data_IF_544517975764
#
_entry.id   IF_544517975764
#
_cell.length_a   1.000
_cell.length_b   1.000
_cell.length_c   1.000
_cell.angle_alpha   90.00
_cell.angle_beta   90.00
_cell.angle_gamma   90.00
#
_symmetry.space_group_name_H-M   'P 1'
#
loop_
_entity.id
_entity.type
_entity.pdbx_description
1 polymer ?
#
# COMPACT_ATOMS: atom_id res chain seq x y z
N UNK A 1 -5.59 -11.97 10.51
CA UNK A 1 -7.02 -11.61 10.80
C UNK A 1 -7.20 -10.16 11.20
N UNK A 2 -7.75 -10.19 9.76
CA UNK A 2 -8.47 -8.70 9.19
C UNK A 2 -9.66 -8.46 9.93
N UNK A 3 -10.30 -7.64 10.47
CA UNK A 3 -11.28 -6.69 10.91
C UNK A 3 -12.06 -6.44 9.71
N UNK A 4 -11.44 -5.42 9.16
CA UNK A 4 -12.02 -4.83 7.89
C UNK A 4 -12.07 -5.51 6.84
N UNK A 5 -12.87 -5.22 5.68
CA UNK A 5 -13.05 -5.46 4.64
C UNK A 5 -12.43 -4.55 3.30
N UNK A 6 -11.73 -4.91 2.54
CA UNK A 6 -10.60 -4.50 1.39
C UNK A 6 -11.74 -4.56 0.49
N UNK A 7 -11.64 -3.46 -0.76
CA UNK A 7 -11.99 -3.56 -1.87
C UNK A 7 -11.48 -4.13 -2.92
N UNK A 8 -11.88 -4.78 -3.54
CA UNK A 8 -11.22 -5.04 -5.03
C UNK A 8 -10.39 -3.95 -5.90
N UNK A 9 -9.09 -4.68 -5.89
CA UNK A 9 -8.80 -3.00 -6.94
C UNK A 9 -8.82 -4.11 -8.39
N UNK A 10 -9.18 -2.56 -9.10
CA UNK A 10 -9.29 -3.21 -10.19
C UNK A 10 -8.17 -3.24 -11.21
N UNK A 11 -7.12 -2.98 -10.72
CA UNK A 11 -5.45 -2.74 -11.47
C UNK A 11 -4.51 -2.70 -10.20
N UNK A 12 -3.66 -3.29 -10.71
CA UNK A 12 -2.33 -2.83 -9.67
C UNK A 12 -1.33 -2.98 -10.45
N UNK A 13 -0.49 -2.28 -10.56
CA UNK A 13 1.16 -2.77 -11.59
C UNK A 13 2.17 -3.03 -10.66
N UNK A 14 2.61 -3.94 -10.22
CA UNK A 14 4.01 -4.22 -9.80
C UNK A 14 5.10 -3.65 -10.82
N UNK A 15 5.87 -2.74 -10.43
CA UNK A 15 6.47 -2.18 -11.67
C UNK A 15 8.01 -1.76 -10.42
N UNK A 16 8.94 -2.54 -11.27
CA UNK A 16 10.64 -2.35 -11.01
C UNK A 16 10.58 -2.51 -9.13
N UNK A 17 9.67 -3.61 -8.85
CA UNK A 17 10.01 -3.78 -7.56
C UNK A 17 10.13 -5.16 -7.36
N UNK A 18 10.65 -5.54 -6.17
CA UNK A 18 10.54 -7.10 -5.75
C UNK A 18 8.88 -7.58 -5.25
N UNK A 19 8.73 -8.68 -5.27
CA UNK A 19 7.46 -9.34 -4.76
C UNK A 19 7.16 -8.37 -3.51
N UNK A 20 7.98 -9.17 -2.27
CA UNK A 20 7.85 -8.66 -1.01
C UNK A 20 8.12 -7.13 -0.73
N UNK A 21 8.59 -5.89 -1.64
CA UNK A 21 8.23 -4.62 -1.75
C UNK A 21 7.10 -3.73 -1.98
N UNK A 22 5.94 -4.99 -3.62
CA UNK A 22 5.12 -4.90 -4.06
C UNK A 22 4.00 -5.33 -2.79
N UNK A 23 3.80 -6.26 -2.20
CA UNK A 23 3.12 -6.49 -0.84
C UNK A 23 3.27 -5.72 -0.15
N UNK A 24 4.62 -5.25 0.59
CA UNK A 24 4.69 -4.55 1.93
C UNK A 24 4.06 -3.00 1.25
N UNK A 25 4.94 -2.72 0.30
CA UNK A 25 3.36 -0.90 -0.14
C UNK A 25 2.30 -1.55 -0.01
N UNK A 26 1.87 -2.61 -0.62
CA UNK A 26 0.07 -2.52 -0.52
C UNK A 26 -0.77 -2.18 1.01
N UNK A 27 0.19 -3.52 1.83
CA UNK A 27 -0.08 -3.60 2.82
C UNK A 27 -0.12 -2.49 3.74
N UNK A 28 1.04 -1.74 3.67
CA UNK A 28 0.98 -0.17 4.33
C UNK A 28 0.48 0.62 3.72
N UNK A 29 -0.08 0.91 2.08
CA UNK A 29 -1.17 1.87 1.74
C UNK A 29 -2.31 1.39 2.16
N UNK A 30 -2.71 0.15 2.91
CA UNK A 30 -4.18 -0.30 3.38
C UNK A 30 -4.33 -0.71 4.76
N UNK A 31 -3.02 0.18 5.63
CA UNK A 31 -2.84 -0.29 6.86
C UNK A 31 -2.63 -1.08 8.02
N UNK A 32 -2.51 -2.16 6.59
CA UNK A 32 -2.45 -4.09 7.37
C UNK A 32 -0.82 -4.12 7.85
N UNK A 33 -0.87 -4.78 9.11
CA UNK A 33 0.43 -4.76 9.52
C UNK A 33 0.55 -6.78 9.91
N UNK A 34 1.56 -6.62 9.57
CA UNK A 34 1.97 -7.81 9.80
C UNK A 34 3.13 -8.62 10.85
N UNK A 35 2.51 -9.68 11.76
CA UNK A 35 3.61 -10.66 12.72
C UNK A 35 4.47 -12.15 12.81
N UNK A 36 4.76 -12.42 12.87
CA UNK A 36 5.13 -13.46 12.68
C UNK A 36 4.70 -14.77 14.23
N UNK A 37 4.25 -15.47 13.83
CA UNK A 37 4.05 -16.82 15.01
C UNK A 37 5.30 -17.98 14.75
N UNK A 38 5.66 -18.42 15.54
CA UNK A 38 6.50 -19.31 16.05
C UNK A 38 6.22 -20.35 16.23
N UNK A 39 6.32 -21.36 15.53
CA UNK A 39 5.64 -22.76 15.96
C UNK A 39 6.86 -24.09 15.45
N UNK A 40 6.34 -25.09 15.16
CA UNK A 40 7.50 -26.21 14.20
C UNK A 40 7.60 -25.60 13.07
N UNK A 41 5.91 -25.02 12.38
CA UNK A 41 6.70 -23.76 11.31
C UNK A 41 6.04 -22.17 11.53
N UNK A 42 6.89 -21.28 11.62
CA UNK A 42 6.23 -20.34 10.99
C UNK A 42 5.13 -19.62 10.42
N UNK A 43 4.37 -18.50 11.29
CA UNK A 43 3.59 -18.23 10.13
C UNK A 43 3.48 -16.97 10.03
N UNK A 44 2.88 -16.33 9.15
CA UNK A 44 2.68 -14.96 8.85
C UNK A 44 1.15 -14.61 9.30
N UNK A 45 0.90 -13.33 10.46
CA UNK A 45 -0.33 -13.34 10.48
C UNK A 45 -0.44 -11.58 10.40
N UNK A 46 -1.24 -11.38 9.23
CA UNK A 46 -1.88 -9.88 8.84
C UNK A 46 -3.23 -9.67 9.97
N UNK A 47 -2.59 -7.98 10.24
CA UNK A 47 -3.48 -7.70 11.14
C UNK A 47 -3.69 -6.06 10.69
N UNK A 48 -5.39 -5.90 10.65
CA UNK A 48 -5.68 -4.21 10.66
C UNK A 48 -6.19 -3.52 12.16
N UNK A 49 -6.21 -4.45 12.98
CA UNK A 49 -6.75 -4.36 14.24
C UNK A 49 -5.75 -4.33 15.50
N UNK A 50 -5.69 -4.04 16.77
CA UNK A 50 -5.38 -4.15 17.65
C UNK A 50 -6.07 -5.57 18.90
N UNK A 51 -7.31 -5.13 18.64
CA UNK A 51 -8.27 -6.35 19.36
C UNK A 51 -7.68 -8.07 18.76
N UNK A 52 -7.56 -7.68 17.42
CA UNK A 52 -6.56 -8.69 16.52
C UNK A 52 -5.61 -9.67 17.01
N UNK A 53 -4.63 -9.00 18.17
CA UNK A 53 -3.37 -9.03 18.56
C UNK A 53 -4.02 -9.66 19.83
N UNK A 54 -2.54 -10.50 20.27
CA UNK A 54 -2.50 -11.52 20.74
C UNK A 54 -1.80 -11.19 22.48
N UNK A 55 -2.26 -11.49 23.43
CA UNK A 55 -1.16 -11.56 24.62
C UNK A 55 0.47 -12.25 24.57
N UNK A 56 0.81 -11.42 24.76
CA UNK A 56 2.43 -12.18 24.77
C UNK A 56 2.33 -13.72 25.10
N UNK A 57 1.68 -13.62 26.63
CA UNK A 57 1.67 -15.17 26.83
C UNK A 57 0.76 -16.33 25.93
N UNK A 58 -0.05 -15.67 25.06
CA UNK A 58 -1.34 -16.88 24.18
C UNK A 58 -0.60 -18.01 23.56
N UNK A 59 1.10 -17.34 23.47
CA UNK A 59 1.94 -18.57 22.70
C UNK A 59 3.20 -18.85 23.36
N UNK A 60 2.69 -20.05 23.48
CA UNK A 60 3.52 -21.30 24.40
C UNK A 60 3.86 -21.88 23.07
N UNK A 61 5.24 -22.03 22.65
CA UNK A 61 6.15 -23.13 21.33
C UNK A 61 5.45 -24.13 22.29
N UNK A 62 5.85 -25.07 21.09
CA UNK A 62 6.20 -26.60 21.47
C UNK A 62 6.75 -26.76 22.55
N UNK A 63 5.66 -27.94 23.59
CA UNK A 63 5.77 -28.06 24.78
C UNK A 63 7.06 -28.90 25.19
N UNK A 64 8.18 -28.34 25.70
CA UNK A 64 9.67 -29.10 25.96
C UNK A 64 8.79 -30.45 26.63
N UNK A 65 8.37 -30.44 27.17
CA UNK A 65 8.09 -31.48 28.64
C UNK A 65 6.81 -32.68 27.71
N UNK A 66 6.72 -32.51 26.91
CA UNK A 66 6.25 -34.04 26.34
C UNK A 66 6.57 -34.76 25.02
N UNK A 67 7.26 -35.41 24.84
CA UNK A 67 8.11 -36.16 23.77
C UNK A 67 6.83 -36.67 22.82
N UNK A 68 5.29 -36.05 22.60
CA UNK A 68 4.16 -36.25 21.44
C UNK A 68 4.76 -34.98 20.33
N UNK A 69 4.95 -35.63 19.24
CA UNK A 69 4.61 -34.99 17.82
C UNK A 69 3.46 -34.12 17.66
N UNK A 70 3.14 -33.49 19.02
CA UNK A 70 1.49 -32.96 18.73
C UNK A 70 1.42 -31.90 18.26
N UNK A 71 0.75 -31.66 17.06
CA UNK A 71 0.60 -30.37 16.30
C UNK A 71 0.64 -28.83 17.43
N UNK A 72 1.29 -28.20 17.04
CA UNK A 72 1.23 -26.75 17.85
C UNK A 72 -0.32 -26.43 17.93
N UNK A 73 -1.25 -26.29 18.92
CA UNK A 73 -2.72 -25.88 19.28
C UNK A 73 -3.15 -25.41 18.10
N UNK A 74 -4.13 -26.08 17.23
CA UNK A 74 -4.40 -25.25 16.30
C UNK A 74 -5.14 -23.85 16.21
N UNK A 75 -5.39 -23.60 17.09
CA UNK A 75 -6.01 -22.39 17.70
C UNK A 75 -5.63 -21.61 18.98
N UNK A 76 -4.51 -20.77 19.16
CA UNK A 76 -4.88 -20.24 20.26
C UNK A 76 -5.71 -19.07 20.25
N UNK A 77 -6.99 -19.26 20.27
CA UNK A 77 -8.21 -19.14 20.65
C UNK A 77 -8.75 -18.94 21.98
N UNK A 78 -8.30 -18.26 22.67
CA UNK A 78 -8.55 -17.42 23.90
C UNK A 78 -7.76 -18.55 25.08
N UNK A 79 -7.03 -18.40 25.47
CA UNK A 79 -6.70 -17.65 26.87
C UNK A 79 -7.49 -16.43 27.32
N UNK A 80 -8.70 -16.91 27.25
CA UNK A 80 -9.55 -15.88 27.85
C UNK A 80 -9.31 -15.50 29.24
N UNK A 81 -8.77 -14.46 29.37
CA UNK A 81 -9.16 -13.72 30.93
C UNK A 81 -7.61 -13.14 31.34
N UNK A 82 -6.73 -13.34 31.47
CA UNK A 82 -5.52 -13.46 31.60
C UNK A 82 -4.42 -12.72 31.15
N UNK A 83 -4.51 -10.99 30.93
CA UNK A 83 -3.52 -10.20 30.71
C UNK A 83 -2.03 -9.74 31.14
N UNK A 84 -1.24 -10.67 30.73
CA UNK A 84 0.27 -10.93 31.32
C UNK A 84 0.82 -9.58 31.65
N UNK A 85 1.06 -9.35 33.13
CA UNK A 85 1.27 -8.16 33.61
C UNK A 85 2.98 -8.44 34.10
N UNK A 86 3.99 -7.57 33.60
CA UNK A 86 5.41 -7.26 33.86
C UNK A 86 5.46 -5.79 35.07
N UNK A 87 5.97 -6.82 35.68
CA UNK A 87 6.10 -6.18 37.07
C UNK A 87 7.29 -5.10 36.26
N UNK A 88 7.56 -3.67 36.99
CA UNK A 88 8.79 -3.04 36.63
C UNK A 88 9.49 -3.40 38.22
N UNK A 89 10.98 -3.60 38.05
CA UNK A 89 11.63 -3.79 39.25
C UNK A 89 13.03 -2.88 39.05
N UNK A 90 13.30 -1.85 39.96
CA UNK A 90 14.16 -1.13 40.19
C UNK A 90 15.80 -1.79 40.58
N UNK A 91 16.44 -1.78 39.43
CA UNK A 91 17.84 -2.26 39.96
C UNK A 91 18.29 -0.89 41.44
N UNK A 92 18.49 -2.46 42.35
CA UNK A 92 18.59 -1.64 43.70
C UNK A 92 18.33 -2.52 45.10
N UNK A 93 17.87 -3.36 44.62
CA UNK A 93 16.91 -4.11 45.44
C UNK A 93 18.34 -5.95 45.23
N UNK A 94 18.50 -6.31 46.52
CA UNK A 94 19.61 -7.49 46.27
C UNK A 94 18.35 -8.86 46.28
N UNK A 95 17.55 -8.82 45.12
CA UNK A 95 16.88 -9.75 44.25
C UNK A 95 17.65 -9.97 43.30
N UNK A 96 17.20 -11.42 42.94
CA UNK A 96 17.68 -11.97 41.50
C UNK A 96 16.55 -11.13 40.55
N UNK A 97 16.31 -10.31 39.49
CA UNK A 97 15.46 -9.80 38.61
C UNK A 97 14.70 -11.14 38.28
N UNK A 98 13.40 -10.87 38.22
CA UNK A 98 12.35 -12.05 38.30
C UNK A 98 11.93 -12.34 36.97
N UNK A 99 11.95 -13.58 36.17
CA UNK A 99 12.38 -13.53 34.90
C UNK A 99 11.17 -13.33 34.16
N UNK A 100 9.88 -12.21 34.88
CA UNK A 100 9.21 -11.57 33.95
C UNK A 100 9.07 -10.20 34.79
N UNK A 101 10.38 -9.45 34.87
CA UNK A 101 10.46 -8.02 35.27
C UNK A 101 10.91 -7.07 33.69
N UNK A 102 10.13 -5.71 34.18
CA UNK A 102 11.16 -4.56 33.60
C UNK A 102 12.01 -3.93 34.45
N UNK A 103 13.09 -3.96 33.86
CA UNK A 103 14.41 -3.43 34.39
C UNK A 103 14.58 -1.96 34.28
N UNK A 104 13.91 -1.86 32.98
CA UNK A 104 14.39 -0.23 32.38
C UNK A 104 13.05 0.03 31.97
N UNK A 105 12.96 1.58 31.76
CA UNK A 105 11.48 1.47 31.21
C UNK A 105 11.54 3.31 30.59
N UNK A 106 10.77 3.72 29.55
CA UNK A 106 11.09 5.23 28.91
C UNK A 106 10.34 5.80 28.26
N UNK A 107 9.05 6.28 29.01
CA UNK A 107 8.26 6.84 27.78
C UNK A 107 8.76 8.07 27.13
N UNK A 108 8.64 8.09 26.28
CA UNK A 108 8.72 9.47 25.06
C UNK A 108 7.71 9.88 24.59
N UNK A 109 6.98 10.94 24.56
CA UNK A 109 5.73 11.81 24.01
C UNK A 109 6.36 12.81 23.17
N UNK A 110 5.65 12.91 21.89
CA UNK A 110 6.20 14.27 20.62
C UNK A 110 5.02 14.38 20.41
N UNK A 111 5.28 15.85 19.71
CA UNK A 111 3.95 16.84 19.22
C UNK A 111 3.49 15.77 17.98
N UNK A 112 2.26 15.86 17.91
CA UNK A 112 1.68 15.59 16.37
C UNK A 112 0.67 16.38 15.94
N UNK A 113 0.28 16.61 14.86
CA UNK A 113 -0.49 17.20 14.01
C UNK A 113 -2.31 17.53 14.98
N UNK A 114 -3.04 18.01 14.83
CA UNK A 114 -4.43 17.96 15.39
C UNK A 114 -5.54 17.13 14.05
N UNK A 115 -4.72 17.31 12.83
CA UNK A 115 -5.88 16.78 11.74
C UNK A 115 -4.81 16.17 10.64
N UNK A 116 -5.25 15.38 9.79
CA UNK A 116 -4.89 14.98 8.67
C UNK A 116 -6.04 15.27 7.44
N UNK A 117 -6.06 15.12 6.32
CA UNK A 117 -7.09 15.22 5.62
C UNK A 117 -5.93 15.30 4.12
N UNK A 118 -7.06 14.44 3.41
CA UNK A 118 -6.43 14.02 1.74
C UNK A 118 -7.95 14.25 0.56
N UNK A 119 -7.47 14.82 -0.20
CA UNK A 119 -8.07 14.83 -1.62
C UNK A 119 -7.66 13.93 -2.66
N UNK A 120 -8.36 13.35 -3.27
CA UNK A 120 -8.37 13.30 -5.05
C UNK A 120 -9.34 13.44 -5.90
N UNK A 121 -8.98 13.32 -7.32
CA UNK A 121 -9.78 13.94 -7.99
C UNK A 121 -10.10 12.27 -8.90
N UNK A 122 -11.17 11.46 -9.45
CA UNK A 122 -11.76 10.54 -9.76
C UNK A 122 -12.77 10.95 -11.32
N UNK A 123 -11.70 10.70 -12.16
CA UNK A 123 -12.41 11.24 -13.96
C UNK A 123 -13.76 10.20 -13.96
N UNK A 124 -14.40 9.28 -13.23
CA UNK A 124 -15.47 8.67 -13.54
C UNK A 124 -16.69 9.52 -13.12
N UNK A 125 -16.38 9.70 -11.69
CA UNK A 125 -17.15 10.07 -10.87
C UNK A 125 -16.87 12.18 -11.12
N UNK A 126 -16.78 12.79 -11.73
CA UNK A 126 -16.70 14.30 -11.70
C UNK A 126 -16.80 14.97 -11.18
N UNK A 127 -18.21 14.80 -10.73
CA UNK A 127 -19.43 15.48 -9.70
C UNK A 127 -18.85 15.07 -8.39
N UNK A 128 -18.44 14.07 -7.83
CA UNK A 128 -18.25 13.63 -6.63
C UNK A 128 -16.38 13.81 -6.06
N UNK A 129 -17.24 14.97 -4.92
CA UNK A 129 -15.74 15.47 -3.54
C UNK A 129 -15.37 14.42 -3.54
N UNK A 130 -13.92 14.04 -3.45
CA UNK A 130 -13.39 12.85 -2.78
C UNK A 130 -12.28 13.75 -2.02
N UNK A 131 -12.91 14.12 -1.15
CA UNK A 131 -11.99 15.02 0.35
C UNK A 131 -12.57 14.00 1.31
N UNK A 132 -11.30 13.86 2.37
CA UNK A 132 -12.31 13.80 3.75
C UNK A 132 -11.32 14.11 5.00
N UNK A 133 -11.37 14.10 5.81
CA UNK A 133 -10.26 14.76 7.38
C UNK A 133 -10.91 13.77 8.07
N UNK A 134 -9.83 13.65 9.19
CA UNK A 134 -9.92 12.94 10.36
C UNK A 134 -8.78 13.42 11.70
N UNK A 135 -9.30 13.38 12.43
CA UNK A 135 -8.93 13.84 13.79
C UNK A 135 -7.53 13.26 14.16
N UNK A 136 -6.04 13.32 14.24
CA UNK A 136 -5.12 12.57 14.85
C UNK A 136 -4.87 12.63 16.57
N UNK A 137 -5.22 13.65 17.10
CA UNK A 137 -5.22 13.97 18.81
C UNK A 137 -5.48 15.48 18.96
N UNK A 138 -6.91 15.98 19.67
CA UNK A 138 -7.30 16.85 20.33
C UNK A 138 -6.27 18.04 20.43
N UNK A 139 -5.18 17.91 21.24
CA UNK A 139 -4.03 18.97 21.64
C UNK A 139 -3.05 18.65 20.76
N UNK A 140 -3.07 18.05 19.34
CA UNK A 140 -2.21 18.37 18.11
C UNK A 140 -2.16 19.92 17.81
N UNK A 141 -1.38 19.88 16.74
CA UNK A 141 -1.15 21.40 16.40
C UNK A 141 -1.62 21.78 14.79
N UNK A 142 -2.10 21.78 14.25
CA UNK A 142 -2.43 22.68 12.56
C UNK A 142 -2.93 20.79 11.62
N UNK A 143 -3.13 21.23 10.31
CA UNK A 143 -3.61 20.18 9.79
C UNK A 143 -2.81 19.57 8.71
N UNK A 144 -2.48 18.48 8.53
CA UNK A 144 -1.78 18.22 7.32
C UNK A 144 -2.75 17.92 6.03
N UNK A 145 -2.33 17.95 4.64
CA UNK A 145 -2.84 17.41 3.47
C UNK A 145 -1.64 16.98 2.69
N UNK A 146 -2.93 15.87 2.30
CA UNK A 146 -2.04 14.56 1.71
C UNK A 146 -2.54 14.70 0.44
N UNK A 147 -1.88 14.48 -0.89
CA UNK A 147 -2.51 14.55 -2.22
C UNK A 147 -1.98 12.95 -2.68
N UNK A 148 -2.75 12.01 -3.64
CA UNK A 148 -2.18 10.88 -4.73
C UNK A 148 -2.62 9.51 -3.89
N UNK A 149 -3.57 9.67 -3.16
CA UNK A 149 -3.83 8.14 -1.84
C UNK A 149 -4.75 7.65 -3.19
N UNK A 150 -5.36 7.77 -4.12
CA UNK A 150 -6.00 7.19 -4.85
C UNK A 150 -7.12 6.77 -4.41
N UNK A 151 -8.37 7.08 -3.94
CA UNK A 151 -9.23 6.84 -3.78
C UNK A 151 -10.41 6.92 -4.92
N UNK A 152 -11.44 5.58 -4.97
CA UNK A 152 -12.51 5.44 -5.59
C UNK A 152 -13.49 6.12 -5.21
N UNK A 153 -14.23 5.97 -3.93
CA UNK A 153 -15.26 6.10 -3.70
C UNK A 153 -14.94 7.44 -2.56
N UNK A 154 -16.19 7.95 -1.99
CA UNK A 154 -16.25 8.16 -0.79
C UNK A 154 -15.74 8.04 0.59
N UNK A 155 -16.28 6.44 0.68
CA UNK A 155 -15.99 5.77 1.61
C UNK A 155 -14.47 5.33 1.68
N UNK A 156 -13.83 4.96 0.42
CA UNK A 156 -12.58 5.15 0.71
C UNK A 156 -11.63 6.15 0.83
N UNK A 157 -11.71 7.21 0.51
CA UNK A 157 -11.21 8.77 1.08
C UNK A 157 -11.34 8.99 2.76
N UNK A 158 -12.60 8.39 2.89
CA UNK A 158 -12.57 8.63 4.64
C UNK A 158 -11.33 7.46 5.27
N UNK A 159 -11.84 6.16 4.77
CA UNK A 159 -10.68 5.17 5.53
C UNK A 159 -9.29 5.98 5.28
N UNK A 160 -8.94 6.42 4.05
CA UNK A 160 -7.53 6.59 4.16
C UNK A 160 -6.78 7.82 4.61
N UNK A 161 -8.18 8.68 5.22
CA UNK A 161 -8.01 9.76 6.25
C UNK A 161 -7.60 9.01 7.37
N UNK A 162 -8.75 8.16 7.59
CA UNK A 162 -8.76 7.50 9.47
C UNK A 162 -7.21 6.95 9.37
N UNK A 163 -7.16 6.07 8.50
CA UNK A 163 -5.85 4.50 8.63
C UNK A 163 -4.26 6.20 8.80
N UNK A 164 -4.37 6.94 8.04
CA UNK A 164 -3.44 8.63 8.18
C UNK A 164 -3.15 9.01 9.61
N UNK A 165 -4.39 9.42 9.55
CA UNK A 165 -4.21 10.24 10.77
C UNK A 165 -4.18 9.02 12.12
N UNK A 166 -4.23 7.40 12.40
CA UNK A 166 -4.06 6.77 13.08
C UNK A 166 -2.93 6.24 12.90
N UNK A 167 -1.72 6.36 11.47
CA UNK A 167 -0.31 6.04 11.80
C UNK A 167 0.56 7.41 12.76
N UNK A 168 0.17 8.56 12.08
CA UNK A 168 0.74 9.82 13.35
C UNK A 168 0.46 9.39 14.11
N UNK A 169 -0.71 9.02 15.04
CA UNK A 169 -1.23 8.80 16.17
C UNK A 169 -0.10 7.60 16.69
N UNK A 170 0.33 6.63 16.09
CA UNK A 170 1.29 6.16 16.82
C UNK A 170 2.51 6.32 17.13
N UNK A 171 3.08 7.59 16.30
CA UNK A 171 4.38 8.08 16.52
C UNK A 171 3.95 9.18 18.20
N UNK A 172 2.82 9.13 18.52
CA UNK A 172 2.79 10.00 19.71
C UNK A 172 3.47 9.64 20.56
N UNK A 173 3.43 8.67 21.57
CA UNK A 173 3.45 7.92 22.36
C UNK A 173 4.16 7.04 22.30
N UNK A 174 5.47 6.73 22.65
CA UNK A 174 6.72 5.53 22.65
C UNK A 174 7.34 5.09 23.98
N UNK A 175 6.56 4.11 24.33
CA UNK A 175 7.38 3.04 25.27
C UNK A 175 9.01 2.28 24.84
N UNK A 176 9.85 2.43 25.54
CA UNK A 176 11.06 1.75 25.46
C UNK A 176 11.51 0.97 26.75
N UNK A 177 11.92 -0.58 26.93
CA UNK A 177 11.98 -0.56 27.67
C UNK A 177 13.27 -2.38 27.61
N UNK A 178 14.06 -2.49 28.72
CA UNK A 178 14.64 -3.40 28.84
C UNK A 178 14.15 -4.84 29.66
N UNK A 179 13.64 -6.35 29.25
CA UNK A 179 13.11 -7.55 30.00
C UNK A 179 14.28 -8.25 30.38
N UNK A 180 13.65 -9.33 30.92
CA UNK A 180 14.74 -10.62 31.17
C UNK A 180 13.37 -12.22 30.69
N UNK A 181 12.01 -11.45 29.76
CA UNK A 181 11.16 -12.33 30.01
C UNK A 181 11.23 -12.91 28.58
N UNK A 182 11.44 -14.12 28.61
CA UNK A 182 10.90 -15.15 27.20
C UNK A 182 9.93 -14.81 26.22
N UNK A 183 8.83 -13.96 27.00
CA UNK A 183 7.54 -13.96 25.92
C UNK A 183 7.48 -12.78 25.33
N UNK A 184 8.61 -11.96 25.16
CA UNK A 184 8.28 -10.61 24.52
C UNK A 184 8.29 -10.82 23.02
N UNK A 185 7.36 -10.51 22.24
CA UNK A 185 7.18 -10.89 20.61
C UNK A 185 6.70 -9.01 20.15
N UNK A 186 7.04 -9.03 19.04
CA UNK A 186 6.24 -8.10 18.01
C UNK A 186 4.94 -8.88 17.58
N UNK A 187 3.69 -7.50 17.45
CA UNK A 187 2.55 -8.25 17.63
C UNK A 187 1.69 -8.36 19.01
N UNK A 188 2.65 -8.84 19.79
CA UNK A 188 1.88 -9.23 21.42
C UNK A 188 1.82 -8.04 22.37
N UNK A 189 0.66 -8.03 22.96
CA UNK A 189 0.15 -7.28 23.57
C UNK A 189 0.64 -7.86 25.67
N UNK A 190 0.99 -6.73 26.72
CA UNK A 190 1.15 -7.16 27.97
C UNK A 190 0.53 -5.88 28.53
N UNK A 191 0.77 -5.84 30.00
CA UNK A 191 0.50 -4.47 30.69
C UNK A 191 1.38 -4.47 31.63
N UNK A 192 2.07 -3.00 31.10
CA UNK A 192 2.79 -2.64 32.38
C UNK A 192 2.62 -2.23 34.02
N UNK A 193 2.84 -3.43 34.78
CA UNK A 193 2.36 -2.72 36.27
C UNK A 193 2.81 -1.11 36.58
N UNK A 194 2.67 -0.68 37.48
CA UNK A 194 3.22 1.15 38.08
C UNK A 194 4.75 0.63 38.30
N UNK A 195 5.45 1.22 37.69
CA UNK A 195 6.80 1.83 37.94
C UNK A 195 6.88 2.96 39.24
N UNK A 196 7.95 3.54 39.96
CA UNK A 196 7.76 4.49 40.87
C UNK A 196 7.07 6.16 40.19
N UNK A 197 6.83 5.98 39.17
CA UNK A 197 5.95 7.10 38.02
C UNK A 197 4.70 6.96 37.94
N UNK A 198 4.29 5.48 38.51
CA UNK A 198 2.67 5.05 38.34
C UNK A 198 2.46 4.78 36.72
N UNK A 199 3.16 4.50 35.59
CA UNK A 199 2.72 4.04 34.28
C UNK A 199 1.85 2.75 34.93
N UNK A 200 0.76 2.75 34.86
CA UNK A 200 -0.24 1.34 34.80
C UNK A 200 -0.81 1.53 33.26
N UNK A 201 -0.49 0.71 32.47
CA UNK A 201 -0.54 0.85 31.13
C UNK A 201 -0.78 -0.49 30.17
N UNK A 202 -1.79 -0.67 29.37
CA UNK A 202 -1.76 -2.01 28.57
C UNK A 202 -0.72 -1.24 27.46
N UNK A 203 0.08 -1.98 26.40
CA UNK A 203 1.44 -1.49 25.84
C UNK A 203 0.96 -2.98 24.64
N UNK A 204 1.37 -2.56 23.49
CA UNK A 204 1.21 -3.09 22.56
C UNK A 204 2.79 -3.53 21.51
N UNK A 205 4.01 -4.85 21.79
CA UNK A 205 4.89 -4.39 21.32
C UNK A 205 5.24 -4.56 19.84
N UNK A 206 5.72 -3.95 19.12
CA UNK A 206 5.91 -3.48 17.86
C UNK A 206 6.94 -4.17 17.02
N UNK A 207 8.24 -3.46 18.53
CA UNK A 207 9.67 -4.14 17.45
C UNK A 207 10.24 -4.60 18.81
N UNK A 208 10.79 -5.88 18.97
CA UNK A 208 12.15 -6.69 19.83
C UNK A 208 13.18 -6.54 19.52
N UNK A 209 13.85 -6.57 20.36
CA UNK A 209 15.68 -6.90 19.98
C UNK A 209 15.94 -7.96 21.39
N UNK A 210 16.45 -8.86 20.82
CA UNK A 210 17.42 -9.81 21.56
C UNK A 210 18.89 -9.54 21.83
N UNK A 211 18.74 -10.28 23.47
CA UNK A 211 20.36 -10.12 23.34
C UNK A 211 20.78 -11.49 24.10
N UNK A 212 21.75 -12.19 23.90
CA UNK A 212 22.12 -13.62 24.24
C UNK A 212 23.78 -13.19 24.22
N UNK A 213 24.09 -12.34 25.56
CA UNK A 213 25.46 -12.61 25.79
C UNK A 213 25.70 -12.35 27.31
N UNK A 214 26.05 -13.73 27.77
CA UNK A 214 26.44 -13.71 29.17
C UNK A 214 25.00 -13.70 30.12
N UNK A 215 23.94 -13.75 29.01
CA UNK A 215 22.45 -13.94 29.99
C UNK A 215 21.25 -13.18 28.56
N UNK A 216 20.27 -14.00 29.17
CA UNK A 216 19.31 -13.17 27.86
C UNK A 216 18.13 -12.00 28.33
N UNK A 217 18.50 -10.95 27.62
CA UNK A 217 17.47 -9.79 27.58
C UNK A 217 17.07 -9.31 26.47
N UNK A 218 15.77 -9.17 26.38
CA UNK A 218 15.06 -8.80 25.22
C UNK A 218 14.85 -6.96 25.70
N UNK A 219 14.52 -6.32 24.52
CA UNK A 219 14.10 -4.62 24.77
C UNK A 219 13.22 -4.72 23.88
N UNK A 220 12.65 -3.98 24.37
CA UNK A 220 10.76 -3.76 23.86
C UNK A 220 10.97 -2.64 23.27
N UNK A 221 9.93 -2.05 21.91
CA UNK A 221 9.17 -1.11 21.74
C UNK A 221 8.28 -1.08 21.62
N UNK A 222 7.20 -0.40 22.39
CA UNK A 222 5.71 -0.34 22.68
C UNK A 222 5.32 0.85 22.05
N UNK A 223 3.65 0.94 21.86
CA UNK A 223 2.75 2.09 22.09
C UNK A 223 1.56 1.38 23.08
N UNK A 224 0.72 2.62 23.53
CA UNK A 224 -0.33 2.69 24.32
C UNK A 224 -1.19 1.20 23.36
N UNK A 225 -2.17 0.38 24.10
CA UNK A 225 -2.75 -0.76 23.28
C UNK A 225 -4.33 0.10 22.52
N UNK A 226 -4.75 0.96 23.41
CA UNK A 226 -6.12 1.85 22.59
C UNK A 226 -5.48 2.80 21.54
N UNK A 227 -4.41 2.91 20.85
CA UNK A 227 -4.23 3.26 20.08
C UNK A 227 -3.66 2.53 18.95
N UNK A 228 -4.63 1.96 18.12
CA UNK A 228 -4.60 1.04 16.42
C UNK A 228 -3.17 1.56 15.82
N UNK A 229 -2.81 0.72 16.25
CA UNK A 229 -1.63 0.05 15.24
C UNK A 229 -1.17 0.23 13.64
N UNK A 230 -0.37 1.44 13.10
CA UNK A 230 -0.11 1.39 11.56
C UNK A 230 0.89 0.89 11.26
N UNK A 231 1.39 0.46 9.98
CA UNK A 231 2.79 0.06 9.73
C UNK A 231 3.27 1.51 9.45
N UNK A 232 4.61 1.41 9.90
CA UNK A 232 5.23 2.50 8.87
C UNK A 232 5.69 3.18 7.65
N UNK A 233 5.32 3.90 6.92
CA UNK A 233 6.02 3.92 4.90
C UNK A 233 6.97 4.22 5.01
N UNK A 234 7.41 2.38 4.94
CA UNK A 234 8.75 2.48 5.04
C UNK A 234 9.47 1.82 3.45
N UNK A 235 8.05 1.26 2.41
CA UNK A 235 8.34 1.25 1.59
C UNK A 235 8.33 1.95 0.48
N UNK A 236 8.87 2.09 -0.64
CA UNK A 236 8.92 2.99 -1.78
C UNK A 236 7.74 2.99 -2.63
N UNK A 237 7.15 3.84 -2.54
CA UNK A 237 6.22 3.99 -4.42
C UNK A 237 6.63 3.90 -5.72
N UNK A 238 6.84 2.87 -6.00
CA UNK A 238 7.47 2.91 -7.36
C UNK A 238 6.77 4.22 -7.98
N UNK A 239 7.79 4.93 -9.41
CA UNK A 239 7.43 5.86 -10.21
C UNK A 239 7.68 5.85 -11.39
N UNK A 240 6.80 5.60 -12.50
CA UNK A 240 7.12 5.94 -13.80
C UNK A 240 7.36 6.92 -14.20
N UNK A 241 8.26 7.78 -14.79
CA UNK A 241 8.98 8.77 -15.07
C UNK A 241 8.79 9.20 -16.36
N UNK A 242 8.29 8.68 -17.57
CA UNK A 242 8.33 8.70 -18.38
C UNK A 242 6.60 8.00 -19.16
N UNK A 243 6.85 7.11 -20.13
CA UNK A 243 5.61 6.38 -20.93
C UNK A 243 6.74 4.59 -21.08
N UNK A 244 5.66 4.02 -21.07
CA UNK A 244 5.08 2.26 -20.83
C UNK A 244 4.72 2.47 -22.56
N UNK A 245 5.44 1.42 -23.32
CA UNK A 245 4.54 0.78 -24.76
C UNK A 245 3.45 0.28 -24.29
N UNK A 246 2.49 -0.02 -25.04
CA UNK A 246 1.44 -1.08 -25.04
C UNK A 246 0.54 -1.30 -26.14
N UNK A 247 -0.34 -1.76 -26.60
CA UNK A 247 -0.86 -2.20 -27.87
C UNK A 247 -2.17 -2.40 -27.58
N UNK A 248 -2.66 -1.81 -28.32
CA UNK A 248 -4.28 -1.71 -28.47
C UNK A 248 -5.41 -2.94 -28.84
N UNK A 249 -5.95 -3.32 -28.07
CA UNK A 249 -6.55 -4.87 -28.24
C UNK A 249 -7.88 -4.58 -29.05
N UNK A 250 -8.31 -5.63 -29.12
CA UNK A 250 -10.03 -5.81 -29.97
C UNK A 250 -9.89 -7.01 -30.58
N UNK A 251 -11.44 -7.01 -31.02
CA UNK A 251 -11.69 -8.22 -31.39
C UNK A 251 -11.53 -8.86 -32.87
N UNK A 252 -11.08 -8.21 -33.97
CA UNK A 252 -10.56 -7.89 -34.94
C UNK A 252 -9.89 -7.09 -35.50
N UNK A 253 -9.42 -6.35 -36.60
CA UNK A 253 -7.89 -5.39 -36.83
C UNK A 253 -8.58 -4.17 -37.48
N UNK A 254 -10.32 -4.19 -36.97
CA UNK A 254 -11.10 -3.04 -37.36
C UNK A 254 -11.56 -1.99 -36.24
N UNK A 255 -12.05 -3.44 -35.02
CA UNK A 255 -12.83 -3.22 -33.94
C UNK A 255 -11.47 -2.60 -32.72
N UNK A 256 -11.29 -1.90 -32.31
CA UNK A 256 -10.93 -1.60 -30.87
C UNK A 256 -11.96 -1.84 -30.18
N UNK A 257 -11.54 -2.92 -28.95
CA UNK A 257 -12.61 -2.88 -27.88
C UNK A 257 -12.31 -1.46 -26.81
N UNK A 258 -13.50 -0.93 -27.31
CA UNK A 258 -13.46 0.48 -26.87
C UNK A 258 -14.81 0.80 -26.31
N UNK A 259 -15.08 1.01 -24.80
CA UNK A 259 -16.43 1.22 -24.05
C UNK A 259 -17.23 2.39 -24.07
N UNK A 260 -18.04 2.62 -23.54
CA UNK A 260 -18.66 3.95 -23.66
C UNK A 260 -18.20 4.99 -23.29
N UNK A 261 -17.63 4.89 -22.41
CA UNK A 261 -16.44 6.44 -22.29
C UNK A 261 -15.38 6.63 -23.21
N UNK A 262 -15.31 5.98 -24.25
CA UNK A 262 -14.35 5.75 -25.24
C UNK A 262 -12.75 5.76 -25.03
N UNK A 263 -12.57 4.51 -23.96
CA UNK A 263 -11.36 3.93 -23.40
C UNK A 263 -11.06 2.58 -24.07
N UNK A 264 -9.74 2.36 -24.45
CA UNK A 264 -9.69 1.22 -25.05
C UNK A 264 -8.87 0.57 -24.00
N UNK A 265 -8.78 -0.78 -24.07
CA UNK A 265 -8.11 -2.15 -23.67
C UNK A 265 -6.77 -1.85 -23.92
N UNK A 266 -5.96 -2.19 -23.47
CA UNK A 266 -4.25 -2.00 -23.53
C UNK A 266 -3.32 -3.13 -22.83
N UNK A 267 -2.72 -3.87 -23.77
CA UNK A 267 -1.85 -4.56 -23.04
C UNK A 267 -0.41 -4.25 -22.94
N UNK A 268 0.21 -4.25 -21.79
CA UNK A 268 2.19 -3.99 -21.61
C UNK A 268 2.86 -4.65 -22.02
N UNK A 269 3.90 -3.95 -23.05
CA UNK A 269 4.73 -4.68 -23.67
C UNK A 269 5.47 -5.54 -22.84
N UNK A 270 5.96 -5.02 -21.73
CA UNK A 270 6.82 -5.23 -20.70
C UNK A 270 6.39 -6.11 -19.86
N UNK A 271 5.03 -6.73 -19.68
CA UNK A 271 4.08 -7.98 -19.12
C UNK A 271 5.23 -9.26 -19.73
N UNK A 272 5.29 -10.21 -18.81
CA UNK A 272 6.05 -11.39 -19.19
C UNK A 272 4.92 -12.50 -19.36
N UNK A 273 5.30 -12.35 -20.50
CA UNK A 273 4.44 -13.60 -22.12
C UNK A 273 4.20 -15.12 -21.55
N UNK A 274 4.67 -15.79 -20.80
CA UNK A 274 5.10 -16.56 -19.98
C UNK A 274 3.49 -17.39 -18.82
N UNK A 275 2.51 -16.07 -18.63
CA UNK A 275 1.25 -15.91 -18.12
C UNK A 275 -0.17 -16.27 -19.00
N UNK A 276 -0.19 -17.54 -19.27
CA UNK A 276 -1.68 -17.85 -19.97
C UNK A 276 -2.37 -17.00 -21.03
N UNK A 277 -3.44 -17.81 -21.88
CA UNK A 277 -3.84 -17.29 -23.01
C UNK A 277 -4.69 -15.72 -22.46
N UNK A 278 -4.96 -15.09 -21.33
CA UNK A 278 -5.51 -14.09 -21.07
C UNK A 278 -4.48 -13.09 -20.23
N UNK A 279 -4.00 -12.49 -21.49
CA UNK A 279 -3.25 -11.25 -21.04
C UNK A 279 -4.13 -9.92 -20.54
N UNK A 280 -3.81 -9.77 -19.24
CA UNK A 280 -4.65 -8.46 -18.41
C UNK A 280 -4.49 -7.29 -19.19
N UNK A 281 -6.17 -7.09 -19.86
CA UNK A 281 -6.10 -5.82 -20.77
C UNK A 281 -6.57 -4.84 -19.40
N UNK A 282 -5.97 -3.39 -19.87
CA UNK A 282 -7.05 -2.72 -18.79
C UNK A 282 -7.22 -1.41 -19.77
N UNK A 283 -8.47 -0.92 -19.24
CA UNK A 283 -9.10 0.33 -20.14
C UNK A 283 -8.49 1.50 -19.40
N UNK A 284 -7.90 2.03 -20.70
CA UNK A 284 -7.20 3.41 -20.05
C UNK A 284 -7.99 4.16 -21.17
N UNK A 285 -8.21 5.45 -20.53
CA UNK A 285 -8.73 7.00 -21.39
C UNK A 285 -7.07 7.52 -22.29
N UNK A 286 -8.01 7.75 -23.19
CA UNK A 286 -6.67 8.85 -24.60
C UNK A 286 -6.67 10.23 -24.14
N UNK A 287 -5.55 10.45 -24.29
CA UNK A 287 -5.71 12.05 -24.36
C UNK A 287 -5.78 12.54 -26.04
N UNK A 288 -6.93 13.36 -25.44
CA UNK A 288 -7.41 14.17 -26.36
C UNK A 288 -6.76 15.43 -26.87
N UNK A 289 -6.63 15.83 -27.70
CA UNK A 289 -6.02 17.24 -28.44
C UNK A 289 -7.15 18.46 -28.08
N UNK A 290 -8.59 17.95 -28.32
CA UNK A 290 -9.80 18.60 -27.97
C UNK A 290 -10.82 17.46 -27.07
N UNK A 291 -11.32 18.22 -26.41
CA UNK A 291 -12.71 17.46 -26.04
C UNK A 291 -13.27 18.58 -25.08
N UNK A 292 -14.86 18.36 -25.04
CA UNK A 292 -15.85 18.76 -24.20
C UNK A 292 -17.01 17.93 -23.87
N UNK A 293 -18.17 18.57 -23.99
CA UNK A 293 -19.13 17.80 -23.10
C UNK A 293 -19.95 17.20 -24.18
N UNK A 294 -19.48 17.76 -25.32
CA UNK A 294 -20.42 16.78 -26.97
C UNK A 294 -19.49 17.40 -28.15
N UNK A 295 -18.39 17.57 -28.30
CA UNK A 295 -17.71 18.19 -28.98
C UNK A 295 -16.38 17.52 -28.91
N UNK A 296 -14.83 17.33 -29.61
CA UNK A 296 -14.34 17.20 -29.79
C UNK A 296 -13.26 16.35 -30.72
N UNK A 297 -12.30 16.20 -30.81
CA UNK A 297 -11.44 15.44 -31.91
C UNK A 297 -10.86 14.13 -31.20
N UNK A 298 -11.41 13.08 -31.85
CA UNK A 298 -11.65 11.54 -31.60
C UNK A 298 -10.62 10.72 -33.00
N UNK A 299 -9.29 10.34 -32.98
CA UNK A 299 -9.11 9.37 -34.20
C UNK A 299 -8.64 8.15 -33.33
N UNK A 300 -10.18 7.10 -34.04
CA UNK A 300 -9.81 6.12 -33.18
C UNK A 300 -8.69 5.21 -33.43
N UNK A 301 -7.94 4.67 -32.60
CA UNK A 301 -6.68 3.62 -32.81
C UNK A 301 -7.41 2.22 -32.55
N UNK A 302 -7.10 1.84 -33.92
CA UNK A 302 -7.29 0.45 -34.38
C UNK A 302 -6.08 -0.66 -33.21
N UNK A 303 -6.90 -1.93 -33.20
CA UNK A 303 -5.89 -2.87 -32.43
C UNK A 303 -4.43 -3.13 -33.33
N UNK A 304 -3.65 -3.37 -32.38
CA UNK A 304 -1.78 -3.72 -33.01
C UNK A 304 -1.36 -2.53 -33.13
N UNK A 305 -1.97 -0.93 -33.16
CA UNK A 305 -1.58 0.10 -33.07
C UNK A 305 -0.73 -0.04 -31.56
N UNK A 306 0.17 0.44 -31.96
CA UNK A 306 1.44 0.60 -30.28
C UNK A 306 0.82 1.96 -30.16
N UNK A 307 1.33 2.16 -28.90
CA UNK A 307 1.05 3.44 -27.92
C UNK A 307 1.54 3.82 -26.75
N UNK A 308 2.35 5.22 -26.65
CA UNK A 308 2.75 5.59 -25.58
C UNK A 308 1.92 5.35 -24.39
N UNK A 309 1.66 5.17 -23.20
CA UNK A 309 1.17 5.09 -22.05
C UNK A 309 1.63 5.96 -20.82
N UNK A 310 1.35 7.05 -20.54
CA UNK A 310 1.85 7.77 -19.21
C UNK A 310 0.91 7.73 -17.90
N UNK A 311 1.79 8.00 -17.11
CA UNK A 311 1.23 7.79 -15.55
C UNK A 311 0.55 8.62 -14.91
N UNK A 312 -0.58 8.98 -14.05
CA UNK A 312 -0.61 10.66 -13.71
C UNK A 312 0.05 10.82 -12.44
N UNK A 313 1.03 11.83 -12.60
CA UNK A 313 1.72 11.87 -11.47
C UNK A 313 3.14 10.47 -11.03
N UNK A 314 3.43 9.82 -11.66
CA UNK A 314 3.87 8.81 -11.86
C UNK A 314 3.56 7.89 -11.28
N UNK A 315 2.10 7.45 -11.15
CA UNK A 315 1.76 6.61 -10.30
C UNK A 315 1.37 5.37 -11.42
N UNK A 316 2.08 4.13 -11.22
CA UNK A 316 1.99 2.81 -12.06
C UNK A 316 0.42 2.47 -12.00
N UNK A 317 -0.50 3.14 -11.09
CA UNK A 317 -1.50 2.73 -11.06
C UNK A 317 -2.52 3.31 -11.64
N UNK A 318 -2.30 4.89 -12.12
CA UNK A 318 -2.89 5.73 -13.33
C UNK A 318 -2.58 5.79 -14.81
N UNK A 319 -2.64 4.83 -15.29
CA UNK A 319 -2.30 4.84 -16.55
C UNK A 319 -3.35 5.64 -17.55
N UNK A 320 -2.35 6.39 -18.57
CA UNK A 320 -3.64 6.77 -19.50
C UNK A 320 -2.35 6.77 -21.13
N UNK A 321 -3.33 6.92 -21.80
CA UNK A 321 -2.51 6.53 -23.58
C UNK A 321 -2.27 8.13 -23.94
N UNK A 322 -1.48 8.13 -23.81
CA UNK A 322 -0.46 10.21 -24.40
C UNK A 322 -0.69 9.81 -26.00
N UNK A 323 -0.50 8.85 -26.49
CA UNK A 323 -0.04 9.28 -28.04
C UNK A 323 0.40 7.28 -28.47
N UNK A 324 -0.36 7.80 -29.94
CA UNK A 324 0.28 6.29 -30.75
C UNK A 324 1.77 6.88 -31.24
N UNK A 325 2.27 5.35 -31.33
CA UNK A 325 3.75 5.67 -31.83
C UNK A 325 3.90 4.43 -33.07
N UNK A 326 4.12 5.27 -33.90
CA UNK A 326 4.50 4.74 -35.67
C UNK A 326 5.50 3.70 -35.71
N UNK A 327 5.70 2.96 -35.75
CA UNK A 327 6.34 1.69 -35.79
C UNK A 327 6.71 0.91 -36.99
N UNK A 328 7.63 0.09 -37.76
CA UNK A 328 7.81 -0.42 -39.39
C UNK A 328 6.52 -1.35 -39.79
N UNK A 329 5.62 -1.90 -38.37
CA UNK A 329 4.58 -2.46 -38.98
C UNK A 329 3.07 -1.66 -39.25
N UNK A 330 3.16 -0.55 -38.40
CA UNK A 330 2.58 0.95 -38.55
C UNK A 330 2.72 2.21 -38.56
N UNK A 331 3.49 2.23 -40.06
CA UNK A 331 4.17 3.27 -40.28
C UNK A 331 3.61 4.52 -40.31
N UNK A 332 4.09 5.84 -40.02
CA UNK A 332 3.38 6.84 -40.31
C UNK A 332 3.01 7.49 -41.86
N UNK A 333 1.99 7.88 -41.99
CA UNK A 333 1.64 8.65 -43.08
C UNK A 333 3.02 9.76 -44.02
N UNK A 334 3.21 10.29 -43.65
CA UNK A 334 4.55 10.74 -43.67
C UNK A 334 5.70 10.17 -43.81
N UNK A 335 6.59 10.12 -45.20
CA UNK A 335 7.57 9.05 -45.15
C UNK A 335 8.85 9.94 -45.71
N UNK A 336 10.27 9.68 -45.96
CA UNK A 336 10.98 9.90 -46.84
C UNK A 336 10.89 9.53 -47.93
N UNK A 337 10.43 8.41 -47.98
CA UNK A 337 10.92 7.13 -49.11
C UNK A 337 9.49 7.97 -50.10
N UNK A 338 8.87 8.50 -49.46
CA UNK A 338 7.50 9.07 -50.58
C UNK A 338 7.48 10.49 -50.89
N UNK A 339 8.60 10.90 -50.89
CA UNK A 339 9.00 12.11 -51.11
C UNK A 339 7.91 12.91 -50.67
N UNK A 340 6.90 12.63 -49.61
CA UNK A 340 6.43 13.52 -48.95
C UNK A 340 6.58 14.22 -47.50
N UNK A 341 7.50 14.46 -47.51
CA UNK A 341 8.37 15.03 -46.20
C UNK A 341 7.47 16.51 -46.17
N UNK A 342 7.22 17.14 -47.16
CA UNK A 342 6.44 18.77 -46.77
C UNK A 342 5.17 18.73 -46.75
N UNK A 343 4.60 17.28 -46.43
CA UNK A 343 2.95 17.52 -46.21
C UNK A 343 2.87 17.11 -45.05
N UNK A 344 1.38 18.39 -44.76
CA UNK A 344 1.17 17.88 -43.25
C UNK A 344 -0.77 16.88 -43.74
N UNK A 345 -0.82 15.70 -43.48
CA UNK A 345 -1.29 14.65 -43.45
C UNK A 345 -1.92 14.42 -42.15
N UNK A 346 -3.51 14.30 -42.14
CA UNK A 346 -4.44 13.56 -41.54
C UNK A 346 -5.15 12.68 -42.61
N UNK A 347 -4.73 11.14 -42.67
CA UNK A 347 -5.59 10.29 -43.12
C UNK A 347 -6.04 9.12 -41.96
N UNK A 348 -7.01 8.76 -42.23
CA UNK A 348 -8.09 7.54 -42.11
C UNK A 348 -7.44 6.07 -43.00
N UNK A 349 -8.25 4.89 -42.14
CA UNK A 349 -7.62 3.68 -42.50
C UNK A 349 -8.14 3.49 -43.97
N UNK A 350 -9.38 4.29 -44.28
CA UNK A 350 -10.04 3.56 -45.69
C UNK A 350 -9.40 4.67 -46.61
N UNK A 351 -8.55 5.35 -46.29
CA UNK A 351 -7.94 5.83 -47.75
C UNK A 351 -8.54 7.78 -47.47
N UNK A 352 -9.15 7.84 -46.63
CA UNK A 352 -9.97 9.51 -46.50
C UNK A 352 -8.86 10.20 -46.05
N UNK A 353 -8.50 11.51 -46.95
CA UNK A 353 -7.09 12.27 -46.64
C UNK A 353 -7.41 13.82 -46.62
N UNK A 354 -6.69 14.53 -45.67
CA UNK A 354 -6.38 15.97 -45.64
C UNK A 354 -5.04 16.28 -45.56
N UNK A 355 -4.93 17.26 -46.68
CA UNK A 355 -3.50 17.14 -46.89
C UNK A 355 -3.42 18.72 -47.08
N UNK A 356 -1.94 19.20 -46.30
CA UNK A 356 -1.18 20.55 -46.69
C UNK A 356 -0.18 20.89 -46.93
N UNK A 357 0.02 20.93 -48.42
CA UNK A 357 1.38 20.70 -48.96
C UNK A 357 2.47 22.39 -48.66
N UNK A 358 3.05 21.96 -47.94
CA UNK A 358 4.34 23.33 -47.78
C UNK A 358 5.45 23.98 -48.73
N UNK A 359 4.99 22.66 -49.93
CA UNK A 359 5.75 23.20 -51.47
C UNK A 359 5.55 24.72 -51.55
N UNK A 360 6.55 25.59 -51.89
CA UNK A 360 6.43 26.63 -52.49
C UNK A 360 6.32 26.56 -53.79
N UNK A 361 5.12 26.76 -54.51
CA UNK A 361 4.96 27.28 -55.99
C UNK A 361 5.82 26.52 -56.82
#
# INVERSE_FOLDING_TARGET
>A
RLAEQYPTREFALQYRESDFAFVSRLMEHWGIAFSFEHGTRDRVIFTDSNPAMLDIACWRGPSLESGAEGDAPENPSAAAGTTTTLQFTQFGGSEEAAPNSVVEHTRRTQRVPARFATQDYNYRLPHVRLEAEHSVHPEGDGRVVEHGLHPKLPEEVAYFAKIRAELIGCGRTLHRGTTGSLLMRAGGSFRLHPDSEGCDTSLLVHRVEFRLQGGFSARFYAQPLDVTYRPALLTPRPSVAGYLSGVIQGEDSARPNLDEQGRYQVVFNCEDHRADEHRPARRMRMLQSHAGPNYGMHFPLKPGTEVAVGFMNGDPDRPFIAGALPNPLTPSPVRAERSNVRRNVIQSMNGVRIELDDGRG
#
